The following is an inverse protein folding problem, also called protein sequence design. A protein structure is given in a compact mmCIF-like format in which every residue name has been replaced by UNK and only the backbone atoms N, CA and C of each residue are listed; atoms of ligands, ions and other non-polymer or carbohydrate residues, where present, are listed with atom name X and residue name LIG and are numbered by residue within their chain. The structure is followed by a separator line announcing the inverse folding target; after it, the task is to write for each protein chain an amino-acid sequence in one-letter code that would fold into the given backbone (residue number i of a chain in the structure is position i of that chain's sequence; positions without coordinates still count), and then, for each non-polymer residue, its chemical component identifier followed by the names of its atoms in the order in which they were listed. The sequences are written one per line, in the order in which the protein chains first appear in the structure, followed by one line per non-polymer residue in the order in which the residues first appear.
data_IF_672700567087
#
_entry.id   IF_672700567087
#
_cell.length_a   1.000
_cell.length_b   1.000
_cell.length_c   1.000
_cell.angle_alpha   90.00
_cell.angle_beta   90.00
_cell.angle_gamma   90.00
#
_symmetry.space_group_name_H-M   'P 1'
#
loop_
_entity.id
_entity.type
_entity.pdbx_description
1 polymer ?
#
# COMPACT_ATOMS: atom_id res chain seq x y z
N UNK A 1 -13.37 -17.20 -9.04
CA UNK A 1 -13.27 -15.72 -8.42
C UNK A 1 -12.68 -14.25 -8.70
N UNK A 2 -13.53 -13.39 -8.53
CA UNK A 2 -13.06 -12.02 -8.55
C UNK A 2 -11.70 -11.69 -7.30
N UNK A 3 -10.73 -11.50 -7.94
CA UNK A 3 -9.27 -10.78 -7.28
C UNK A 3 -10.47 -9.84 -6.54
N UNK A 4 -9.70 -9.82 -5.34
CA UNK A 4 -10.34 -8.45 -4.52
C UNK A 4 -9.39 -7.31 -4.84
N UNK A 5 -9.72 -6.11 -4.84
CA UNK A 5 -8.80 -4.83 -5.32
C UNK A 5 -8.09 -4.11 -3.86
N UNK A 6 -6.77 -4.52 -4.17
CA UNK A 6 -6.27 -4.23 -2.89
C UNK A 6 -5.09 -3.08 -3.26
N UNK A 7 -4.20 -2.52 -2.45
CA UNK A 7 -3.37 -1.57 -2.48
C UNK A 7 -1.91 -1.67 -1.55
N UNK A 8 -1.03 -1.40 -1.94
CA UNK A 8 0.25 -1.39 -0.73
C UNK A 8 0.47 -0.09 -0.48
N UNK A 9 0.51 0.13 0.88
CA UNK A 9 0.91 0.90 1.63
C UNK A 9 2.85 1.50 1.25
N UNK A 10 3.45 2.67 1.87
CA UNK A 10 4.79 2.70 1.54
C UNK A 10 5.68 2.04 2.36
N UNK A 11 5.36 1.41 3.32
CA UNK A 11 6.48 0.51 3.81
C UNK A 11 6.44 -0.94 3.29
N UNK A 12 5.49 -1.06 2.79
CA UNK A 12 5.48 -2.50 1.63
C UNK A 12 6.39 -2.14 0.53
N UNK A 13 6.19 -0.76 0.15
CA UNK A 13 7.08 -0.78 -1.07
C UNK A 13 8.70 -0.67 -0.53
N UNK A 14 8.72 0.07 0.75
CA UNK A 14 10.06 0.18 0.96
C UNK A 14 10.68 -1.06 1.44
N UNK A 15 10.20 -2.20 1.92
CA UNK A 15 10.53 -3.54 2.22
C UNK A 15 10.69 -4.16 0.79
N UNK A 16 10.37 -3.96 0.03
CA UNK A 16 10.32 -4.79 -0.72
C UNK A 16 11.15 -4.36 -2.03
N UNK A 17 12.24 -3.39 -1.63
CA UNK A 17 13.37 -2.30 -1.84
C UNK A 17 14.41 -2.84 -0.95
N UNK A 18 14.43 -2.37 -0.35
CA UNK A 18 15.46 -2.58 1.09
C UNK A 18 16.05 -4.06 1.69
N UNK A 19 17.08 -4.77 0.85
CA UNK A 19 17.34 -5.90 1.34
C UNK A 19 17.82 -6.22 2.59
N UNK A 20 17.99 -4.83 3.01
CA UNK A 20 18.55 -5.20 4.27
C UNK A 20 17.41 -5.55 5.37
N UNK A 21 16.14 -5.22 5.29
CA UNK A 21 15.01 -5.66 5.63
C UNK A 21 14.46 -7.28 6.12
N UNK A 22 15.35 -8.10 5.61
CA UNK A 22 16.05 -9.35 5.98
C UNK A 22 14.78 -10.24 5.35
N UNK A 23 13.77 -10.69 6.59
CA UNK A 23 12.66 -11.82 6.11
C UNK A 23 10.99 -10.37 5.28
N UNK A 24 11.28 -9.61 6.49
CA UNK A 24 10.23 -8.71 5.76
C UNK A 24 10.32 -7.83 3.69
N UNK A 25 11.92 -7.63 3.47
CA UNK A 25 12.59 -7.73 2.42
C UNK A 25 11.82 -9.22 1.51
N UNK A 26 11.88 -10.68 1.59
CA UNK A 26 11.55 -11.58 1.21
C UNK A 26 10.10 -11.82 0.63
N UNK A 27 9.35 -11.11 1.85
CA UNK A 27 7.58 -11.34 1.82
C UNK A 27 7.21 -9.97 0.89
N UNK A 28 7.89 -8.84 1.12
CA UNK A 28 7.26 -7.55 0.37
C UNK A 28 7.77 -7.84 -1.20
N UNK A 29 9.24 -8.65 -0.98
CA UNK A 29 9.02 -8.97 -2.80
C UNK A 29 8.44 -9.81 -3.46
N UNK A 30 8.08 -10.67 -2.83
CA UNK A 30 6.81 -11.95 -3.04
C UNK A 30 5.48 -11.04 -3.43
N UNK A 31 5.12 -10.50 -2.84
CA UNK A 31 3.93 -9.54 -2.93
C UNK A 31 3.74 -8.80 -4.07
N UNK A 32 4.62 -7.52 -4.52
CA UNK A 32 4.72 -6.79 -5.47
C UNK A 32 5.45 -7.69 -7.10
N UNK A 33 6.27 -8.94 -6.75
CA UNK A 33 5.85 -9.67 -7.78
C UNK A 33 4.32 -10.11 -8.34
N UNK A 34 3.59 -10.66 -7.25
CA UNK A 34 2.61 -11.05 -7.72
C UNK A 34 1.30 -10.10 -7.74
N UNK A 35 1.54 -9.20 -7.49
CA UNK A 35 0.56 -8.06 -7.23
C UNK A 35 0.67 -7.19 -8.74
N UNK A 36 1.64 -7.61 -9.73
CA UNK A 36 1.14 -7.34 -11.28
C UNK A 36 0.46 -8.17 -11.98
N UNK A 37 0.15 -9.34 -11.49
CA UNK A 37 -0.91 -9.55 -12.43
C UNK A 37 -1.90 -10.25 -11.73
N UNK A 38 -2.12 -9.17 -9.98
CA UNK A 38 -3.36 -8.72 -9.82
C UNK A 38 -4.69 -7.45 -10.16
N UNK A 39 -5.19 -7.10 -9.27
CA UNK A 39 -5.93 -6.43 -8.84
C UNK A 39 -5.00 -5.33 -8.17
N UNK A 40 -3.95 -4.70 -8.10
CA UNK A 40 -3.53 -3.67 -7.61
C UNK A 40 -3.56 -2.48 -7.65
N UNK A 41 -3.90 -1.35 -6.93
CA UNK A 41 -3.67 -0.01 -7.68
C UNK A 41 -2.72 0.44 -6.09
N UNK A 42 -2.17 1.67 -6.67
CA UNK A 42 -1.08 2.49 -6.07
C UNK A 42 -1.89 3.84 -5.51
N UNK A 43 -1.78 4.02 -4.67
CA UNK A 43 -1.93 5.88 -4.54
C UNK A 43 -0.67 6.62 -4.89
N UNK A 44 -0.60 8.31 -4.91
CA UNK A 44 0.21 8.83 -5.41
C UNK A 44 0.61 9.19 -3.72
N UNK A 45 -0.05 9.56 -2.78
CA UNK A 45 0.11 9.67 -1.57
C UNK A 45 1.58 8.50 -1.29
N UNK A 46 1.14 6.89 -1.10
CA UNK A 46 1.88 5.93 -0.82
C UNK A 46 3.35 5.90 -1.58
N UNK A 47 3.35 6.71 -2.87
CA UNK A 47 4.38 6.74 -3.85
C UNK A 47 5.15 8.28 -2.80
N UNK A 48 4.62 9.20 -3.05
CA UNK A 48 5.58 9.86 -2.37
C UNK A 48 6.63 9.90 -0.98
N UNK A 49 5.45 9.05 -0.34
CA UNK A 49 6.01 9.01 1.37
C UNK A 49 7.34 7.40 1.22
N UNK A 50 7.13 6.67 -0.05
CA UNK A 50 7.94 5.36 -0.21
C UNK A 50 9.60 6.84 -0.71
N UNK A 51 9.30 7.62 -1.36
CA UNK A 51 10.16 8.30 -1.69
C UNK A 51 10.94 9.26 -0.89
N UNK A 52 10.20 9.69 0.26
CA UNK A 52 10.84 10.48 1.02
C UNK A 52 11.65 9.48 2.01
N UNK A 53 10.86 8.42 2.36
CA UNK A 53 11.86 7.38 3.41
C UNK A 53 12.78 6.76 2.37
N UNK A 54 13.02 6.60 1.35
CA UNK A 54 13.99 5.27 0.93
C UNK A 54 15.41 6.65 0.89
N UNK A 55 15.18 7.77 0.09
CA UNK A 55 16.10 9.03 0.51
C UNK A 55 16.41 9.12 1.43
N UNK A 56 15.50 9.74 2.56
CA UNK A 56 15.93 9.81 3.74
C UNK A 56 16.89 8.91 4.40
N UNK A 57 16.39 7.87 4.60
CA UNK A 57 17.23 6.04 5.42
C UNK A 57 18.66 6.23 4.30
N UNK A 58 18.98 6.96 2.90
CA UNK A 58 19.92 6.55 2.50
C UNK A 58 20.24 5.39 1.57
N UNK A 59 19.03 4.86 1.66
CA UNK A 59 19.06 3.72 1.35
C UNK A 59 19.17 3.52 -0.75
N UNK A 60 18.60 4.56 -1.07
CA UNK A 60 19.19 4.56 -2.58
C UNK A 60 19.02 6.15 -2.67
N UNK A 61 19.70 6.93 -4.17
CA UNK A 61 19.96 8.18 -4.09
C UNK A 61 18.15 8.92 -4.67
N UNK A 62 18.04 10.08 -4.84
CA UNK A 62 16.78 10.68 -5.18
C UNK A 62 16.84 10.44 -6.75
N UNK A 63 17.60 10.29 -7.87
CA UNK A 63 18.07 9.99 -8.81
C UNK A 63 17.57 8.49 -9.33
N UNK A 64 18.20 7.52 -8.59
CA UNK A 64 17.42 6.06 -8.60
C UNK A 64 15.96 5.59 -8.01
N UNK A 65 15.85 6.53 -6.07
CA UNK A 65 14.28 6.65 -6.12
C UNK A 65 13.73 7.10 -6.93
N UNK A 66 13.66 8.59 -7.80
CA UNK A 66 13.11 8.57 -8.87
C UNK A 66 12.51 8.13 -10.45
N UNK A 67 13.60 7.29 -10.59
CA UNK A 67 13.38 6.47 -11.58
C UNK A 67 12.53 4.93 -11.42
N UNK A 68 12.78 4.73 -10.05
CA UNK A 68 11.86 3.94 -9.62
C UNK A 68 10.35 3.58 -9.69
N UNK A 69 9.92 5.09 -8.78
CA UNK A 69 9.01 5.56 -8.94
C UNK A 69 8.21 5.71 -10.04
N UNK A 70 8.84 6.31 -11.23
CA UNK A 70 8.43 6.79 -12.82
C UNK A 70 8.14 5.35 -13.29
N UNK A 71 9.30 4.66 -13.03
CA UNK A 71 8.34 2.89 -13.15
C UNK A 71 7.45 2.49 -13.00
N UNK A 72 7.11 2.39 -11.34
CA UNK A 72 5.83 1.71 -11.04
C UNK A 72 4.64 2.59 -11.53
N UNK A 73 4.73 4.11 -11.47
CA UNK A 73 3.77 5.01 -12.22
C UNK A 73 3.05 4.72 -13.89
N UNK A 74 4.46 3.67 -14.43
CA UNK A 74 4.29 3.39 -15.62
C UNK A 74 3.34 1.99 -15.69
N UNK A 75 3.79 1.10 -14.56
CA UNK A 75 3.11 -0.45 -14.88
C UNK A 75 1.64 -0.21 -13.76
N UNK A 76 1.42 0.49 -12.57
CA UNK A 76 0.16 0.04 -11.86
C UNK A 76 -0.68 1.29 -12.12
N UNK A 77 -1.90 0.97 -12.35
CA UNK A 77 -2.95 1.90 -11.83
C UNK A 77 -2.80 3.17 -10.56
N UNK A 78 -2.49 3.99 -10.88
CA UNK A 78 -2.30 5.20 -9.19
C UNK A 78 -3.27 6.19 -9.67
N UNK A 79 -3.74 6.11 -8.51
CA UNK A 79 -4.87 7.42 -8.48
C UNK A 79 -4.57 8.38 -7.11
N UNK A 80 -5.07 9.45 -7.38
CA UNK A 80 -4.55 10.69 -6.82
C UNK A 80 -5.68 11.54 -6.05
N UNK A 81 -5.46 11.81 -4.68
CA UNK A 81 -6.74 12.44 -4.13
C UNK A 81 -7.03 13.69 -5.03
N UNK A 82 -8.40 13.85 -4.41
CA UNK A 82 -9.04 14.67 -4.77
C UNK A 82 -9.93 15.73 -3.82
N UNK A 83 -10.42 16.63 -4.22
CA UNK A 83 -11.29 17.48 -3.50
C UNK A 83 -12.27 16.49 -2.69
N UNK A 84 -13.08 15.48 -3.26
CA UNK A 84 -14.11 14.66 -2.98
C UNK A 84 -13.26 13.50 -1.84
N UNK A 85 -12.14 13.02 -2.29
CA UNK A 85 -11.53 12.23 -0.74
C UNK A 85 -10.96 13.15 0.06
N UNK A 86 -10.72 14.06 -0.02
CA UNK A 86 -10.42 15.00 1.07
C UNK A 86 -11.67 15.39 2.11
N UNK A 87 -12.42 15.73 1.65
CA UNK A 87 -13.60 15.83 2.00
C UNK A 87 -14.34 14.50 3.15
N UNK A 88 -14.22 13.38 1.77
CA UNK A 88 -14.36 12.24 3.00
C UNK A 88 -13.17 11.78 3.92
N UNK A 89 -12.40 11.97 4.03
CA UNK A 89 -10.95 11.87 4.88
C UNK A 89 -11.24 12.73 6.32
N UNK A 90 -12.00 13.92 5.88
CA UNK A 90 -12.11 15.19 6.90
C UNK A 90 -13.05 14.86 8.03
N UNK A 91 -14.06 13.54 7.40
CA UNK A 91 -14.91 13.18 8.12
C UNK A 91 -14.77 12.19 9.11
N UNK A 92 -13.67 11.12 8.73
CA UNK A 92 -13.09 9.85 9.29
C UNK A 92 -12.14 10.69 10.36
N UNK A 93 -11.58 11.79 10.17
CA UNK A 93 -10.50 12.60 11.48
C UNK A 93 -11.98 13.03 12.32
N UNK A 94 -12.90 13.43 12.02
CA UNK A 94 -13.73 14.02 12.97
C UNK A 94 -14.04 13.74 13.60
N UNK A 95 -14.75 12.11 13.10
CA UNK A 95 -15.07 11.05 14.21
C UNK A 95 -14.08 10.22 15.02
N UNK A 96 -12.91 10.53 15.12
CA UNK A 96 -11.50 10.28 16.27
C UNK A 96 -10.73 8.97 15.50
N UNK A 97 -11.57 8.64 14.52
CA UNK A 97 -11.06 7.24 13.69
C UNK A 97 -9.28 7.00 13.48
N UNK A 98 -9.01 8.36 12.80
CA UNK A 98 -7.63 8.33 12.19
C UNK A 98 -7.08 9.52 12.03
N UNK A 99 -5.52 9.51 11.87
CA UNK A 99 -5.04 10.87 11.40
C UNK A 99 -5.33 11.29 9.95
N UNK A 100 -5.29 12.95 9.68
CA UNK A 100 -5.79 13.01 8.14
C UNK A 100 -4.48 12.57 7.48
N UNK A 101 -3.54 11.79 7.40
CA UNK A 101 -2.78 11.53 6.30
C UNK A 101 -3.08 9.87 6.32
N UNK A 102 -3.96 9.10 7.54
CA UNK A 102 -4.18 7.78 7.42
C UNK A 102 -5.63 7.86 6.45
N UNK A 103 -6.72 8.48 6.90
CA UNK A 103 -7.55 8.96 5.98
C UNK A 103 -7.80 9.25 5.11
N UNK A 104 -6.59 10.31 4.11
CA UNK A 104 -6.71 10.54 3.05
C UNK A 104 -5.93 9.25 2.03
N UNK A 105 -5.29 8.58 3.14
CA UNK A 105 -5.02 7.36 2.10
C UNK A 105 -6.34 6.11 1.60
N UNK A 106 -7.10 6.28 2.85
CA UNK A 106 -8.23 5.23 2.71
C UNK A 106 -9.56 5.90 2.29
N UNK A 107 -9.70 7.21 2.47
CA UNK A 107 -10.71 7.92 1.38
C UNK A 107 -10.41 7.98 0.02
N UNK A 108 -9.11 7.81 -0.35
CA UNK A 108 -8.68 7.71 -1.70
C UNK A 108 -8.91 5.83 -2.39
N UNK A 109 -8.37 5.26 -1.63
CA UNK A 109 -8.45 3.85 -1.67
C UNK A 109 -10.25 3.52 -1.95
N UNK A 110 -10.73 3.80 -1.18
CA UNK A 110 -12.16 3.63 -0.90
C UNK A 110 -12.70 4.53 -2.39
N UNK A 111 -12.92 5.55 -2.57
CA UNK A 111 -13.72 5.99 -4.01
C UNK A 111 -12.86 5.39 -5.32
N UNK A 112 -11.75 4.49 -4.94
CA UNK A 112 -11.57 3.52 -6.03
C UNK A 112 -11.90 2.30 -5.93
N UNK A 113 -13.15 2.05 -4.78
CA UNK A 113 -13.23 0.58 -5.20
C UNK A 113 -12.17 -0.12 -4.11
N UNK A 114 -11.12 0.10 -3.52
CA UNK A 114 -10.44 -1.10 -3.29
C UNK A 114 -10.50 -1.20 -1.74
N UNK A 115 -10.35 -2.66 -1.39
CA UNK A 115 -11.40 -2.99 -0.18
C UNK A 115 -10.34 -3.45 1.04
N UNK A 116 -8.63 -4.04 0.04
CA UNK A 116 -7.86 -3.81 1.67
C UNK A 116 -6.51 -3.09 1.29
N UNK A 117 -5.99 -2.69 1.93
CA UNK A 117 -4.81 -1.83 2.12
C UNK A 117 -3.48 -2.63 2.85
N UNK A 118 -2.62 -3.21 2.14
CA UNK A 118 -1.32 -3.69 3.00
C UNK A 118 -0.06 -2.96 3.48
N UNK A 119 -0.46 -3.16 4.84
CA UNK A 119 0.43 -2.09 5.78
C UNK A 119 0.79 -2.64 6.47
N UNK A 120 1.93 -2.15 7.20
CA UNK A 120 2.51 -2.36 9.03
C UNK A 120 2.06 -1.78 9.40
N UNK A 121 2.14 -0.48 9.69
CA UNK A 121 2.07 0.97 10.29
C UNK A 121 0.76 1.26 10.93
N UNK A 122 -0.23 0.62 10.52
CA UNK A 122 -2.03 0.38 10.97
C UNK A 122 -2.13 -0.91 11.13
N UNK A 123 -3.37 -0.77 12.30
CA UNK A 123 -3.94 -1.88 13.23
C UNK A 123 -4.22 -2.89 12.02
N UNK A 124 -3.73 -4.03 12.40
CA UNK A 124 -4.04 -5.32 11.24
C UNK A 124 -5.62 -5.77 11.87
N UNK A 125 -6.42 -5.90 10.91
CA UNK A 125 -7.72 -6.16 11.40
C UNK A 125 -8.84 -5.28 11.43
N UNK A 126 -7.78 -3.98 11.29
CA UNK A 126 -9.02 -3.09 11.54
C UNK A 126 -9.19 -2.80 10.07
N UNK A 127 -11.04 -1.86 10.45
CA UNK A 127 -11.50 -1.49 8.92
C UNK A 127 -11.84 -0.06 8.99
N UNK A 128 -11.31 0.93 8.13
CA UNK A 128 -11.22 2.28 8.10
C UNK A 128 -12.33 2.31 6.72
N UNK A 129 -13.81 2.94 7.01
CA UNK A 129 -14.55 2.49 6.20
C UNK A 129 -15.03 1.61 5.47
N UNK A 130 -14.75 1.13 4.20
CA UNK A 130 -15.06 -0.18 4.07
C UNK A 130 -13.51 -1.01 3.38
N UNK A 131 -12.19 -0.38 3.34
CA UNK A 131 -11.43 -0.71 3.68
C UNK A 131 -10.38 -1.60 5.02
N UNK A 132 -10.31 -2.79 4.76
CA UNK A 132 -9.62 -3.71 5.87
C UNK A 132 -8.07 -3.21 5.83
N UNK A 133 -7.62 -3.41 6.95
CA UNK A 133 -6.02 -2.86 6.64
C UNK A 133 -5.42 -4.51 7.26
N UNK A 134 -4.38 -4.74 6.54
CA UNK A 134 -3.51 -6.04 6.30
C UNK A 134 -2.23 -5.95 6.25
N UNK A 135 -1.81 -6.80 7.46
CA UNK A 135 -0.23 -6.36 8.32
C UNK A 135 0.29 -7.74 7.06
N UNK A 136 1.04 -7.95 6.29
CA UNK A 136 1.29 -9.16 6.02
C UNK A 136 2.53 -9.91 6.22
N UNK A 137 3.35 -9.52 7.68
CA UNK A 137 3.77 -9.99 7.69
C UNK A 137 4.11 -10.70 9.25
N UNK A 138 2.25 -10.38 9.77
CA UNK A 138 2.25 -11.40 10.74
C UNK A 138 1.29 -12.30 11.06
N UNK A 139 1.88 -12.85 9.91
CA UNK A 139 0.29 -14.31 9.54
C UNK A 139 0.01 -14.88 8.60
N UNK A 140 -1.24 -15.05 8.18
CA UNK A 140 -2.01 -15.21 7.07
C UNK A 140 -2.67 -14.38 6.64
N UNK A 141 -2.45 -14.26 5.41
CA UNK A 141 -3.60 -13.29 4.79
C UNK A 141 -5.05 -13.86 4.60
N UNK A 142 -5.67 -12.61 4.60
CA UNK A 142 -7.67 -12.53 4.12
C UNK A 142 -7.56 -13.70 3.05
N UNK A 143 -8.24 -14.92 2.69
CA UNK A 143 -8.73 -15.65 1.90
C UNK A 143 -8.77 -14.56 0.49
N UNK A 144 -9.33 -13.59 0.27
CA UNK A 144 -9.36 -13.26 -1.20
C UNK A 144 -7.47 -12.85 -1.32
N UNK A 145 -6.75 -12.79 -0.52
CA UNK A 145 -5.36 -12.45 -0.93
C UNK A 145 -4.23 -13.40 -0.44
N UNK A 146 -4.69 -14.78 -0.25
CA UNK A 146 -4.08 -15.69 -0.06
C UNK A 146 -3.18 -15.88 -1.04
N UNK A 147 -3.33 -15.90 -2.87
CA UNK A 147 -2.44 -15.98 -3.44
C UNK A 147 -1.10 -15.04 -3.65
N UNK A 148 -1.17 -14.05 -2.95
CA UNK A 148 -0.13 -13.14 -3.09
C UNK A 148 1.25 -13.49 -2.74
N UNK A 149 1.21 -14.67 -0.95
CA UNK A 149 1.96 -15.61 -0.43
C UNK A 149 1.75 -16.71 -0.71
N UNK A 150 1.03 -17.47 -1.27
CA UNK A 150 0.76 -19.04 -1.51
C UNK A 150 1.87 -19.86 -2.53
N UNK A 151 2.66 -20.38 -1.90
CA UNK A 151 3.56 -21.18 -2.72
C UNK A 151 2.88 -21.76 -3.91
N UNK A 152 3.87 -21.47 -5.12
CA UNK A 152 3.13 -22.16 -6.68
C UNK A 152 3.29 -23.68 -6.62
N UNK A 153 2.22 -24.71 -6.56
CA UNK A 153 2.60 -25.96 -7.06
C UNK A 153 2.82 -25.72 -8.35
#
# INVERSE_FOLDING_TARGET
MKSERFSLDANILFYAVDRASGQKHAIATRIAARSLDADCILTLQALTEFFAAITRKKKMSASEAAHLVRNWMSIYPVVPPTEGTLNAALQLVTTGRASIWDATLIACLQANDCHYLLSEDMRTGSRLGEVEIVNPFMGSLPRALEHLLSDDE
#
